data_IF_114415582568
#
_entry.id   IF_114415582568
#
_cell.length_a   1.000
_cell.length_b   1.000
_cell.length_c   1.000
_cell.angle_alpha   90.00
_cell.angle_beta   90.00
_cell.angle_gamma   90.00
#
_symmetry.space_group_name_H-M   'P 1'
#
loop_
_entity.id
_entity.type
_entity.pdbx_description
1 polymer ?
#
# COMPACT_ATOMS: atom_id res chain seq x y z
N UNK A 1 2.50 -1.34 15.21
CA UNK A 1 1.43 -2.23 14.42
C UNK A 1 -0.27 -2.81 15.27
N UNK A 2 0.54 -3.41 16.59
CA UNK A 2 -0.70 -3.94 17.50
C UNK A 2 -1.85 -3.26 17.96
N UNK A 3 -1.07 -1.51 18.60
CA UNK A 3 -1.75 -0.68 18.62
C UNK A 3 -2.67 -0.23 17.84
N UNK A 4 -2.71 -0.05 16.81
CA UNK A 4 -3.58 0.41 15.78
C UNK A 4 -4.72 -1.01 15.30
N UNK A 5 -4.30 -1.70 15.42
CA UNK A 5 -5.30 -2.93 14.81
C UNK A 5 -6.42 -3.43 16.45
N UNK A 6 -5.87 -3.15 17.70
CA UNK A 6 -6.23 -3.22 18.34
C UNK A 6 -7.09 -2.56 18.59
N UNK A 7 -7.43 -1.27 17.67
CA UNK A 7 -8.46 -0.63 17.61
C UNK A 7 -10.05 -0.66 16.65
N UNK A 8 -9.21 -2.07 16.00
CA UNK A 8 -10.61 -2.28 14.98
C UNK A 8 -10.13 -2.04 13.56
N UNK A 9 -8.69 -1.26 13.23
CA UNK A 9 -8.26 -0.96 11.80
C UNK A 9 -7.48 -1.83 11.54
N UNK A 10 -7.47 -2.51 10.41
CA UNK A 10 -6.94 -3.04 9.59
C UNK A 10 -5.52 -2.63 9.62
N UNK A 11 -4.25 -3.48 10.10
CA UNK A 11 -3.16 -2.35 10.13
C UNK A 11 -2.14 -3.76 9.91
N UNK A 12 -1.02 -3.41 9.05
CA UNK A 12 0.10 -4.46 8.67
C UNK A 12 1.75 -4.03 8.47
N UNK A 13 2.22 -4.53 9.13
CA UNK A 13 3.52 -4.47 8.95
C UNK A 13 4.21 -4.94 7.89
N UNK A 14 5.35 -4.29 6.96
CA UNK A 14 5.28 -4.68 5.84
C UNK A 14 6.79 -4.59 5.54
N UNK A 15 7.69 -5.55 5.23
CA UNK A 15 9.23 -5.15 5.71
C UNK A 15 10.15 -4.70 4.98
N UNK A 16 9.68 -4.08 3.35
CA UNK A 16 9.99 -3.29 2.48
C UNK A 16 8.81 -2.79 1.45
N UNK A 17 9.27 -2.14 0.25
CA UNK A 17 8.31 -1.43 -0.36
C UNK A 17 7.49 -2.07 -1.51
N UNK A 18 8.52 -3.39 -2.07
CA UNK A 18 7.38 -3.79 -3.01
C UNK A 18 7.12 -5.03 -1.99
N UNK A 19 6.99 -4.91 -0.94
CA UNK A 19 5.65 -5.99 0.17
C UNK A 19 4.83 -5.27 0.15
N UNK A 20 5.03 -3.79 0.22
CA UNK A 20 3.36 -3.08 0.64
C UNK A 20 2.63 -2.73 -0.84
N UNK A 21 3.46 -2.52 -1.89
CA UNK A 21 3.08 -2.65 -3.15
C UNK A 21 2.12 -4.01 -3.53
N UNK A 22 2.61 -5.00 -3.44
CA UNK A 22 2.00 -5.99 -3.50
C UNK A 22 0.93 -6.23 -2.95
N UNK A 23 0.75 -6.05 -1.62
CA UNK A 23 -0.44 -6.04 -1.01
C UNK A 23 -0.99 -5.11 -1.01
N UNK A 24 -1.07 -3.37 -1.13
CA UNK A 24 -1.62 -2.93 -1.79
C UNK A 24 -2.61 -3.25 -2.88
N UNK A 25 -1.94 -4.06 -3.37
CA UNK A 25 -2.79 -4.31 -5.32
C UNK A 25 -3.39 -5.21 -5.13
N UNK A 26 -3.14 -6.05 -4.24
CA UNK A 26 -4.56 -7.68 -3.68
C UNK A 26 -5.73 -7.12 -3.04
N UNK A 27 -5.16 -5.98 -2.43
CA UNK A 27 -6.41 -5.08 -1.62
C UNK A 27 -7.53 -4.04 -2.25
N UNK A 28 -6.69 -3.52 -3.06
CA UNK A 28 -7.02 -2.79 -3.75
C UNK A 28 -8.10 -2.61 -4.49
N UNK A 29 -9.58 -2.06 -4.71
CA UNK A 29 -10.83 -2.37 -5.37
C UNK A 29 -11.48 -0.94 -6.25
N UNK A 30 -11.88 -1.10 -7.48
CA UNK A 30 -12.07 0.26 -8.24
C UNK A 30 -13.07 1.00 -7.18
N UNK A 31 -12.42 2.26 -7.18
CA UNK A 31 -13.19 3.19 -6.89
C UNK A 31 -12.15 3.43 -5.16
N UNK A 32 -11.18 3.16 -4.77
CA UNK A 32 -10.15 3.07 -3.51
C UNK A 32 -9.61 4.33 -3.88
N UNK A 33 -9.28 4.43 -2.79
CA UNK A 33 -8.76 6.36 -3.24
C UNK A 33 -7.20 5.39 -1.65
N UNK A 34 -5.60 5.11 -2.39
CA UNK A 34 -4.91 5.06 -1.99
C UNK A 34 -3.83 6.32 -1.72
N UNK A 35 -3.75 6.47 0.09
CA UNK A 35 -2.70 7.58 0.29
C UNK A 35 -1.71 7.61 0.42
N UNK A 36 -0.72 7.89 0.20
CA UNK A 36 0.72 7.23 0.68
C UNK A 36 1.18 8.40 1.02
N UNK A 37 1.55 8.79 2.48
CA UNK A 37 2.33 9.89 3.48
C UNK A 37 3.92 9.16 3.41
N UNK A 38 4.43 10.28 2.67
CA UNK A 38 6.23 9.64 3.01
C UNK A 38 6.55 11.40 2.77
N UNK A 39 7.90 11.66 3.45
CA UNK A 39 8.37 12.92 3.38
C UNK A 39 9.38 13.04 1.99
N UNK A 40 9.89 11.77 1.44
CA UNK A 40 10.85 11.29 0.33
C UNK A 40 10.30 10.66 -0.44
N UNK A 41 10.93 10.41 -1.62
CA UNK A 41 10.81 9.21 -2.25
C UNK A 41 10.09 7.89 -2.05
N UNK A 42 10.25 7.35 -1.34
CA UNK A 42 9.89 6.12 -0.32
C UNK A 42 9.81 5.14 -1.52
N UNK A 43 11.05 4.68 -1.99
CA UNK A 43 11.46 3.87 -2.98
C UNK A 43 10.98 3.94 -4.29
N UNK A 44 10.17 4.61 -4.86
CA UNK A 44 9.71 5.07 -5.76
C UNK A 44 8.49 4.38 -6.11
N UNK A 45 7.74 4.00 -4.37
CA UNK A 45 6.39 3.68 -4.41
C UNK A 45 5.30 4.00 -5.34
N UNK A 46 5.43 5.29 -5.84
CA UNK A 46 4.18 5.67 -6.26
C UNK A 46 3.60 4.78 -7.71
N UNK A 47 5.29 5.36 -8.19
CA UNK A 47 5.45 4.34 -10.30
C UNK A 47 4.94 2.59 -9.44
N UNK A 48 5.73 2.26 -8.67
CA UNK A 48 5.58 0.65 -8.86
C UNK A 48 4.08 0.27 -8.24
N UNK A 49 3.59 1.52 -7.44
CA UNK A 49 1.68 1.38 -7.44
C UNK A 49 0.95 1.34 -8.69
N UNK A 50 1.65 2.21 -9.29
CA UNK A 50 0.61 2.44 -11.23
C UNK A 50 0.84 1.47 -11.84
N UNK A 51 2.31 1.09 -12.10
CA UNK A 51 2.74 0.09 -12.66
C UNK A 51 1.98 -1.94 -12.00
N UNK A 52 2.14 -1.87 -10.91
CA UNK A 52 1.19 -3.18 -10.49
C UNK A 52 -0.20 -2.75 -10.78
N UNK A 53 -0.65 -1.70 -10.48
CA UNK A 53 -2.17 -1.45 -10.66
C UNK A 53 -2.72 -1.77 -12.17
N UNK A 54 -2.26 -0.97 -12.83
CA UNK A 54 -2.40 -1.16 -14.30
C UNK A 54 -2.35 -2.25 -14.77
N UNK A 55 -1.46 -3.22 -14.36
CA UNK A 55 -1.54 -4.38 -14.55
C UNK A 55 -2.06 -5.78 -14.50
N UNK A 56 -3.38 -5.43 -13.47
CA UNK A 56 -4.14 -6.15 -12.89
C UNK A 56 -5.56 -5.91 -13.85
N UNK A 57 -5.81 -4.50 -14.68
CA UNK A 57 -7.18 -4.41 -15.24
C UNK A 57 -6.39 -5.63 -16.55
#
# INVERSE_FOLDING_TARGET
>A
MQDIAATGKPAAYLADVDAIVAHAAEEAKAGDVLCVFSNGGFGGIHGKLLERLAAGC
#
